data_IF_806599160184
#
_entry.id   IF_806599160184
#
_cell.length_a   1.000
_cell.length_b   1.000
_cell.length_c   1.000
_cell.angle_alpha   90.00
_cell.angle_beta   90.00
_cell.angle_gamma   90.00
#
_symmetry.space_group_name_H-M   'P 1'
#
loop_
_entity.id
_entity.type
_entity.pdbx_description
1 polymer ?
#
# COMPACT_ATOMS: atom_id res chain seq x y z
N UNK A 1 -19.35 42.95 -27.73
CA UNK A 1 -19.75 42.20 -26.44
C UNK A 1 -19.54 40.31 -26.44
N UNK A 2 -19.40 40.18 -27.57
CA UNK A 2 -19.14 38.72 -27.65
C UNK A 2 -17.56 37.99 -26.91
N UNK A 3 -16.86 38.66 -27.31
CA UNK A 3 -15.17 38.53 -27.36
C UNK A 3 -15.13 38.71 -26.25
N UNK A 4 -15.64 38.91 -25.06
CA UNK A 4 -14.98 39.11 -23.93
C UNK A 4 -15.18 38.08 -23.34
N UNK A 5 -16.38 37.45 -23.33
CA UNK A 5 -16.58 36.53 -22.59
C UNK A 5 -16.13 34.95 -22.84
N UNK A 6 -15.84 35.13 -24.52
CA UNK A 6 -14.83 34.10 -25.30
C UNK A 6 -13.30 33.90 -24.62
N UNK A 7 -12.99 35.18 -24.68
CA UNK A 7 -11.64 35.28 -23.75
C UNK A 7 -11.57 35.18 -22.35
N UNK A 8 -12.57 35.13 -21.20
CA UNK A 8 -12.48 34.67 -19.75
C UNK A 8 -12.54 32.88 -19.92
N UNK A 9 -13.92 32.54 -21.19
CA UNK A 9 -13.60 30.87 -20.73
C UNK A 9 -12.46 30.45 -20.76
N UNK A 10 -11.64 30.84 -22.83
CA UNK A 10 -10.26 30.52 -22.77
C UNK A 10 -9.45 30.57 -21.59
N UNK A 11 -9.35 31.60 -21.07
CA UNK A 11 -8.24 31.37 -19.67
C UNK A 11 -8.93 30.39 -18.47
N UNK A 12 -10.05 30.21 -17.94
CA UNK A 12 -10.57 29.49 -17.48
C UNK A 12 -10.38 27.45 -17.51
N UNK A 13 -10.58 27.38 -19.30
CA UNK A 13 -10.24 25.95 -19.17
C UNK A 13 -8.53 26.09 -19.14
N UNK A 14 -8.04 27.06 -19.94
CA UNK A 14 -6.30 26.46 -19.84
C UNK A 14 -5.78 26.35 -18.52
N UNK A 15 -6.43 27.45 -16.90
CA UNK A 15 -6.07 27.17 -15.19
C UNK A 15 -6.48 26.00 -15.16
N UNK A 16 -7.80 25.22 -16.20
CA UNK A 16 -8.04 23.88 -15.55
C UNK A 16 -7.40 22.74 -16.15
N UNK A 17 -6.42 23.00 -16.58
CA UNK A 17 -6.04 22.05 -17.90
C UNK A 17 -4.49 21.95 -17.33
N UNK A 18 -3.92 23.41 -17.07
CA UNK A 18 -2.62 23.45 -16.58
C UNK A 18 -2.97 22.48 -14.85
N UNK A 19 -3.93 23.03 -14.14
CA UNK A 19 -4.00 22.53 -12.77
C UNK A 19 -4.44 20.86 -13.01
N UNK A 20 -4.52 20.51 -13.91
CA UNK A 20 -4.58 18.84 -14.02
C UNK A 20 -3.64 18.41 -14.25
N UNK A 21 -2.91 18.82 -15.23
CA UNK A 21 -1.33 18.66 -15.33
C UNK A 21 -0.61 18.35 -14.33
N UNK A 22 -0.62 19.58 -13.75
CA UNK A 22 -0.01 19.52 -12.05
C UNK A 22 -0.33 18.46 -11.27
N UNK A 23 -1.81 18.56 -11.65
CA UNK A 23 -2.43 17.00 -10.23
C UNK A 23 -1.68 15.61 -10.72
N UNK A 24 -1.46 15.31 -11.76
CA UNK A 24 -1.34 14.18 -13.00
C UNK A 24 0.45 13.87 -12.48
N UNK A 25 1.09 15.09 -12.15
CA UNK A 25 2.32 15.14 -12.40
C UNK A 25 3.44 14.73 -11.17
N UNK A 26 2.42 14.84 -10.01
CA UNK A 26 3.37 15.07 -8.65
C UNK A 26 2.18 14.08 -7.58
N UNK A 27 2.49 12.96 -7.73
CA UNK A 27 1.71 12.10 -6.98
C UNK A 27 3.48 11.29 -6.67
N UNK A 28 4.13 12.05 -5.78
CA UNK A 28 5.00 11.46 -4.95
C UNK A 28 4.88 10.87 -3.69
N UNK A 29 4.75 9.38 -4.06
CA UNK A 29 4.46 8.44 -2.91
C UNK A 29 5.96 8.82 -2.19
N UNK A 30 6.99 9.00 -1.66
CA UNK A 30 7.66 9.19 -1.18
C UNK A 30 7.85 10.62 -0.02
N UNK A 31 7.21 11.25 -0.57
CA UNK A 31 6.33 12.13 0.56
C UNK A 31 5.86 12.10 1.49
N UNK A 32 4.98 10.90 1.19
CA UNK A 32 4.36 10.36 2.15
C UNK A 32 4.67 9.35 3.31
N UNK A 33 5.85 9.01 3.02
CA UNK A 33 6.90 7.81 3.49
C UNK A 33 7.65 8.74 4.62
N UNK A 34 8.33 9.66 4.01
CA UNK A 34 9.42 10.99 4.58
C UNK A 34 9.20 11.56 5.38
N UNK A 35 8.09 11.92 6.14
CA UNK A 35 7.60 12.89 7.39
C UNK A 35 8.44 11.98 8.21
N UNK A 36 8.31 10.83 8.48
CA UNK A 36 9.27 9.94 9.48
C UNK A 36 10.78 9.82 9.55
N UNK A 37 11.32 9.84 8.66
CA UNK A 37 13.02 9.57 8.28
C UNK A 37 13.64 10.68 8.18
N UNK A 38 12.69 12.17 8.15
CA UNK A 38 13.47 13.47 8.38
C UNK A 38 13.30 13.70 9.84
N UNK A 39 12.68 13.38 10.48
CA UNK A 39 12.75 14.11 11.76
C UNK A 39 14.58 13.25 12.67
N UNK A 40 15.07 12.59 12.39
CA UNK A 40 16.26 11.98 13.08
C UNK A 40 17.45 12.77 12.68
N UNK A 41 18.01 13.50 13.76
CA UNK A 41 19.32 13.79 13.43
C UNK A 41 20.18 13.08 12.79
N UNK A 42 20.90 13.14 12.18
CA UNK A 42 22.30 12.27 10.90
C UNK A 42 22.96 11.60 11.76
N UNK A 43 22.81 11.86 13.32
CA UNK A 43 24.30 11.40 14.08
C UNK A 43 23.55 10.08 15.41
N UNK A 44 22.53 9.90 15.06
CA UNK A 44 21.56 9.08 16.05
C UNK A 44 21.63 8.02 15.39
N UNK A 45 22.76 6.79 15.49
CA UNK A 45 22.63 5.48 15.75
C UNK A 45 21.85 4.82 16.46
N UNK A 46 21.00 4.05 16.79
CA UNK A 46 20.35 3.35 17.85
C UNK A 46 21.51 2.42 17.83
N UNK A 47 21.23 1.89 18.95
CA UNK A 47 22.43 0.46 19.01
C UNK A 47 22.53 -1.05 18.30
N UNK A 48 21.16 -1.40 17.68
CA UNK A 48 20.69 -2.60 16.94
C UNK A 48 20.35 -2.19 16.04
N UNK A 49 21.03 -1.18 14.91
CA UNK A 49 20.45 -1.24 13.43
C UNK A 49 21.84 -2.37 13.04
N UNK A 50 20.95 -3.15 12.62
CA UNK A 50 21.29 -4.44 11.54
C UNK A 50 21.66 -3.65 10.45
N UNK A 51 23.36 -3.37 10.07
CA UNK A 51 23.42 -2.84 8.70
C UNK A 51 22.88 -3.14 7.46
N UNK A 52 21.95 -4.55 7.25
CA UNK A 52 20.87 -4.61 6.26
C UNK A 52 19.24 -4.20 6.02
N UNK A 53 18.97 -4.03 5.75
CA UNK A 53 17.20 -4.12 5.42
C UNK A 53 16.79 -5.14 5.82
N UNK A 54 15.51 -5.28 6.97
CA UNK A 54 14.75 -6.71 6.90
C UNK A 54 14.29 -7.43 5.86
N UNK A 55 14.45 -8.41 5.22
CA UNK A 55 13.92 -9.30 3.91
C UNK A 55 12.80 -9.74 3.99
N UNK A 56 11.60 -8.93 3.66
CA UNK A 56 10.25 -9.27 3.74
C UNK A 56 9.93 -9.97 2.43
N UNK A 57 10.02 -11.22 2.61
CA UNK A 57 8.71 -11.87 1.53
C UNK A 57 6.82 -11.55 1.64
N UNK A 58 6.99 -10.42 0.73
CA UNK A 58 5.28 -10.29 0.79
C UNK A 58 4.61 -11.07 -0.21
N UNK A 59 3.55 -11.87 0.41
CA UNK A 59 2.62 -12.84 -0.23
C UNK A 59 1.79 -11.56 -1.66
N UNK A 60 1.58 -12.58 -3.19
CA UNK A 60 0.66 -11.92 -4.26
C UNK A 60 -0.31 -12.61 -4.14
N UNK A 61 -1.27 -11.98 -2.97
CA UNK A 61 -2.31 -12.32 -2.66
C UNK A 61 -3.69 -11.49 -3.34
N UNK A 62 -4.58 -11.86 -4.05
CA UNK A 62 -5.83 -11.20 -4.11
C UNK A 62 -6.35 -9.77 -4.03
N UNK A 63 -6.43 -8.57 -4.76
CA UNK A 63 -6.44 -7.65 -4.39
C UNK A 63 -8.07 -7.59 -3.48
N UNK A 64 -9.14 -8.40 -3.26
CA UNK A 64 -10.19 -8.33 -2.92
C UNK A 64 -9.74 -8.20 -0.80
N UNK A 65 -8.51 -9.15 -0.52
CA UNK A 65 -7.73 -8.66 0.74
C UNK A 65 -7.56 -7.92 1.31
N UNK A 66 -7.03 -6.87 0.37
CA UNK A 66 -6.52 -5.46 0.94
C UNK A 66 -7.40 -3.87 -0.13
N UNK A 67 -6.99 -3.57 -0.99
CA UNK A 67 -6.88 -2.39 -1.55
C UNK A 67 -8.76 -2.60 -2.16
N UNK A 68 -9.12 -3.46 -2.32
CA UNK A 68 -9.92 -3.61 -3.40
C UNK A 68 -11.28 -3.36 -2.08
N UNK A 69 -11.12 -3.54 -0.72
CA UNK A 69 -11.79 -3.05 0.22
C UNK A 69 -11.82 -1.48 0.28
N UNK A 70 -10.97 -0.53 -0.51
CA UNK A 70 -10.95 0.29 -0.35
C UNK A 70 -12.11 1.51 -1.61
N UNK A 71 -12.12 0.66 -2.62
CA UNK A 71 -13.21 1.25 -3.51
C UNK A 71 -14.42 0.32 -3.46
N UNK A 72 -15.88 0.68 -3.37
CA UNK A 72 -16.93 -0.24 -4.46
C UNK A 72 -16.87 -0.95 -5.18
N UNK A 73 -17.07 -1.94 -5.47
CA UNK A 73 -17.12 -2.42 -7.02
C UNK A 73 -15.70 -2.79 -7.85
N UNK A 74 -14.65 -2.85 -7.18
CA UNK A 74 -13.88 -3.29 -7.26
C UNK A 74 -13.77 -5.12 -7.31
N UNK A 75 -13.81 -5.52 -9.04
CA UNK A 75 -13.90 -7.10 -8.94
C UNK A 75 -12.58 -7.65 -9.40
N UNK A 76 -11.48 -6.87 -9.34
CA UNK A 76 -10.25 -7.22 -10.07
C UNK A 76 -9.42 -7.91 -8.71
N UNK A 77 -9.36 -9.79 -9.37
CA UNK A 77 -8.68 -10.49 -8.11
C UNK A 77 -7.03 -10.30 -8.52
N UNK A 78 -6.60 -9.15 -9.52
CA UNK A 78 -4.99 -9.43 -9.50
C UNK A 78 -4.54 -9.20 -8.43
N UNK A 79 -3.19 -9.38 -8.06
CA UNK A 79 -2.00 -8.76 -6.74
C UNK A 79 -1.77 -7.19 -6.95
N UNK A 80 -1.51 -6.73 -6.32
CA UNK A 80 -1.33 -5.46 -6.19
C UNK A 80 0.00 -5.21 -6.75
N UNK A 81 -0.12 -4.02 -7.28
CA UNK A 81 1.66 -3.64 -7.58
C UNK A 81 1.50 -2.17 -7.88
N UNK A 82 2.53 -1.47 -7.84
CA UNK A 82 3.34 -0.49 -7.62
C UNK A 82 2.52 0.34 -8.48
N UNK A 83 2.14 0.07 -9.53
CA UNK A 83 1.44 0.33 -11.07
C UNK A 83 -0.22 0.74 -10.49
N UNK A 84 -0.89 -0.41 -10.21
CA UNK A 84 -2.06 -0.19 -9.43
C UNK A 84 -2.53 -0.09 -8.32
N UNK A 85 -1.53 0.32 -7.61
CA UNK A 85 -1.65 0.96 -5.92
C UNK A 85 -2.58 2.20 -5.83
N UNK A 86 -3.61 2.16 -5.62
CA UNK A 86 -5.01 3.03 -5.40
C UNK A 86 -4.19 4.00 -4.10
N UNK A 87 -4.73 5.41 -4.21
CA UNK A 87 -3.80 5.94 -3.21
C UNK A 87 -4.65 6.05 -2.14
N UNK A 88 -4.16 6.01 -0.64
CA UNK A 88 -5.11 6.05 0.32
C UNK A 88 -6.12 7.14 0.05
N UNK A 89 -7.54 6.84 1.11
CA UNK A 89 -8.42 8.09 0.59
C UNK A 89 -8.32 8.89 1.53
N UNK A 90 -8.25 10.60 0.93
CA UNK A 90 -8.24 11.44 1.68
C UNK A 90 -9.32 11.52 2.72
N UNK A 91 -10.63 11.05 2.62
CA UNK A 91 -11.69 11.43 3.71
C UNK A 91 -12.20 9.73 4.48
N UNK A 92 -11.31 8.90 4.64
CA UNK A 92 -11.48 7.61 4.67
C UNK A 92 -12.16 7.89 6.71
N UNK A 93 -12.19 8.82 7.63
CA UNK A 93 -13.03 8.75 8.48
C UNK A 93 -11.97 7.93 9.36
N UNK A 94 -13.26 7.14 10.48
CA UNK A 94 -12.50 6.14 11.13
C UNK A 94 -11.16 4.76 10.38
N UNK A 95 -11.60 4.35 9.43
CA UNK A 95 -11.00 3.82 8.31
C UNK A 95 -9.20 4.05 8.56
N UNK A 96 -8.81 5.44 8.57
CA UNK A 96 -7.57 6.02 8.77
C UNK A 96 -6.86 5.55 9.95
N UNK A 97 -7.49 4.87 10.59
CA UNK A 97 -6.65 4.15 11.91
C UNK A 97 -6.39 2.71 11.47
N UNK A 98 -6.67 2.34 10.07
CA UNK A 98 -5.77 0.85 10.20
C UNK A 98 -5.28 1.58 8.42
N UNK A 99 -4.64 2.24 8.57
CA UNK A 99 -3.90 2.39 7.16
C UNK A 99 -2.06 1.80 7.19
N UNK A 100 -1.95 1.34 8.63
CA UNK A 100 -0.61 0.34 8.72
C UNK A 100 -0.28 -0.63 7.88
N UNK A 101 -1.27 -1.30 7.74
CA UNK A 101 -0.98 -2.06 6.79
C UNK A 101 -1.14 -1.56 5.07
N UNK A 102 -1.75 -0.63 5.05
CA UNK A 102 -1.99 -0.10 3.27
C UNK A 102 -0.05 0.48 3.94
N UNK A 103 0.31 1.39 4.26
CA UNK A 103 1.85 1.88 4.13
C UNK A 103 2.40 0.72 4.56
N UNK A 104 2.81 -0.02 4.92
CA UNK A 104 3.48 -1.58 4.76
C UNK A 104 3.31 -2.18 3.21
N UNK A 105 2.67 -2.04 2.86
CA UNK A 105 2.11 -3.05 1.61
C UNK A 105 2.95 -2.34 0.28
N UNK A 106 2.54 -0.98 0.33
CA UNK A 106 3.08 0.26 -0.80
C UNK A 106 4.63 0.51 -0.27
N UNK A 107 5.02 0.28 0.86
CA UNK A 107 6.53 0.57 1.02
C UNK A 107 7.17 -0.07 0.65
N UNK A 108 7.25 -1.91 0.96
CA UNK A 108 7.58 -2.68 0.10
C UNK A 108 7.44 -2.76 -1.45
N UNK A 109 6.01 -2.31 -2.03
CA UNK A 109 5.95 -2.45 -3.48
C UNK A 109 6.89 -1.66 -4.08
N UNK A 110 6.91 0.10 -3.41
CA UNK A 110 7.65 1.26 -3.78
C UNK A 110 9.00 1.08 -3.66
N UNK A 111 9.91 0.16 -2.77
CA UNK A 111 11.52 -0.53 -2.75
C UNK A 111 11.80 -1.29 -3.65
N UNK A 112 10.83 -2.30 -4.27
CA UNK A 112 10.89 -3.40 -5.01
C UNK A 112 11.19 -2.80 -6.30
N UNK A 113 10.79 -2.10 -6.84
CA UNK A 113 10.88 -1.50 -8.30
C UNK A 113 12.10 -0.63 -8.22
N UNK A 114 12.57 0.11 -7.12
CA UNK A 114 13.31 0.75 -7.30
C UNK A 114 15.17 0.46 -6.19
N UNK A 115 15.17 -0.79 -5.92
CA UNK A 115 16.07 -1.55 -5.24
C UNK A 115 17.44 -1.20 -6.47
N UNK A 116 16.98 -1.90 -7.50
CA UNK A 116 18.10 -2.25 -8.84
C UNK A 116 18.72 -0.64 -8.84
N UNK A 117 18.42 0.15 -8.70
CA UNK A 117 18.72 1.45 -9.10
C UNK A 117 19.67 1.71 -7.82
N UNK A 118 19.28 1.67 -6.56
CA UNK A 118 19.90 1.62 -5.20
C UNK A 118 21.68 1.62 -4.76
N UNK A 119 22.32 2.52 -4.49
CA UNK A 119 23.73 2.04 -4.13
C UNK A 119 23.19 1.61 -3.09
N UNK A 120 24.55 1.25 -2.19
CA UNK A 120 25.13 0.80 -1.15
C UNK A 120 24.64 1.33 0.41
N UNK A 121 24.85 2.55 0.48
CA UNK A 121 24.45 3.49 1.46
C UNK A 121 23.35 3.92 1.52
N UNK A 122 22.16 3.75 0.32
CA UNK A 122 20.58 4.42 0.06
C UNK A 122 20.46 2.57 0.44
N UNK A 123 20.80 1.35 0.22
CA UNK A 123 19.63 0.31 0.78
C UNK A 123 19.89 -0.01 2.33
N UNK A 124 21.87 0.82 3.19
CA UNK A 124 21.65 1.04 4.56
C UNK A 124 21.05 1.66 5.06
N UNK A 125 20.12 2.60 4.46
CA UNK A 125 19.72 3.66 5.57
C UNK A 125 17.78 2.87 5.13
N UNK A 126 17.54 1.84 4.13
CA UNK A 126 16.51 1.22 4.27
C UNK A 126 16.09 0.27 5.73
N UNK A 127 14.75 0.24 6.36
CA UNK A 127 14.59 -0.44 7.60
C UNK A 127 13.75 -2.07 6.81
N UNK A 128 13.05 -2.27 5.79
CA UNK A 128 12.66 -2.99 5.26
C UNK A 128 12.94 -3.23 3.73
N UNK A 129 12.93 -4.20 2.85
CA UNK A 129 12.75 -4.47 1.44
C UNK A 129 12.01 -5.86 1.51
N UNK A 130 11.79 -5.60 0.34
CA UNK A 130 10.77 -6.66 -0.61
C UNK A 130 11.64 -7.70 -1.15
N UNK A 131 11.66 -9.05 -0.49
CA UNK A 131 12.38 -10.39 -1.29
C UNK A 131 11.14 -10.57 -1.80
N UNK A 132 11.38 -11.37 -3.32
CA UNK A 132 10.60 -12.62 -4.47
C UNK A 132 10.78 -13.60 -3.83
N UNK A 133 12.45 -14.52 -3.71
CA UNK A 133 12.48 -15.30 -3.24
C UNK A 133 12.47 -15.76 -1.64
N UNK A 134 11.15 -16.43 -1.05
CA UNK A 134 10.98 -16.35 0.05
C UNK A 134 12.19 -17.25 0.97
N UNK A 135 13.19 -17.98 0.01
CA UNK A 135 13.96 -18.89 0.77
C UNK A 135 15.44 -17.80 1.45
N UNK A 136 15.33 -16.67 0.83
CA UNK A 136 16.25 -15.64 1.70
C UNK A 136 15.52 -14.69 2.20
N UNK A 137 14.10 -14.76 2.56
CA UNK A 137 13.26 -13.85 3.66
C UNK A 137 13.00 -13.97 5.21
N UNK A 138 13.71 -13.30 5.70
CA UNK A 138 13.78 -13.05 7.06
C UNK A 138 12.35 -13.01 7.91
N UNK A 139 11.19 -12.78 6.70
CA UNK A 139 10.08 -12.74 7.81
C UNK A 139 8.87 -12.61 6.40
N UNK A 140 7.84 -13.14 6.48
CA UNK A 140 6.65 -13.35 5.53
C UNK A 140 5.52 -11.83 6.14
N UNK A 141 5.20 -11.32 5.22
CA UNK A 141 4.28 -10.66 5.15
C UNK A 141 3.30 -11.27 4.25
N UNK A 142 1.73 -11.46 4.82
CA UNK A 142 0.67 -11.36 4.33
C UNK A 142 -0.30 -9.99 4.20
N UNK A 143 -0.25 -9.43 3.17
CA UNK A 143 -0.89 -7.87 3.34
C UNK A 143 -2.81 -8.06 3.07
N UNK A 144 -3.35 -8.94 4.07
CA UNK A 144 -4.68 -9.03 4.30
C UNK A 144 -5.01 -7.66 5.18
N UNK A 145 -6.06 -6.98 4.82
CA UNK A 145 -6.47 -5.82 5.53
C UNK A 145 -7.59 -5.86 6.53
N UNK A 146 -7.27 -6.96 7.49
CA UNK A 146 -8.08 -7.17 8.43
C UNK A 146 -8.75 -6.76 9.32
N UNK A 147 -8.10 -5.26 9.41
CA UNK A 147 -9.21 -4.42 10.36
C UNK A 147 -10.18 -3.18 9.31
N UNK A 148 -9.79 -3.29 8.03
CA UNK A 148 -10.11 -2.67 7.33
C UNK A 148 -11.94 -3.97 6.72
N UNK A 149 -11.17 -4.92 6.57
CA UNK A 149 -12.48 -6.00 6.38
C UNK A 149 -13.10 -5.77 7.59
N UNK A 150 -13.38 -6.05 8.77
CA UNK A 150 -14.17 -5.75 9.78
C UNK A 150 -14.46 -4.35 9.77
N UNK A 151 -14.24 -3.27 9.58
CA UNK A 151 -14.90 -2.48 9.29
C UNK A 151 -15.75 -2.12 8.24
N UNK A 152 -15.53 -2.50 7.49
CA UNK A 152 -16.67 -2.54 5.79
C UNK A 152 -17.15 -3.32 5.91
N UNK A 153 -17.29 -4.59 6.72
CA UNK A 153 -18.25 -5.99 6.71
C UNK A 153 -18.56 -6.49 8.19
N UNK A 154 -17.59 -5.88 9.11
CA UNK A 154 -18.11 -6.56 9.77
C UNK A 154 -18.97 -5.37 11.39
N UNK A 155 -19.81 -4.66 10.52
CA UNK A 155 -20.64 -3.46 11.67
C UNK A 155 -21.74 -4.17 12.68
N UNK A 156 -22.14 -5.91 12.83
CA UNK A 156 -23.37 -5.60 13.84
C UNK A 156 -22.92 -7.38 14.03
N UNK A 157 -21.54 -8.34 13.45
CA UNK A 157 -21.51 -9.51 13.71
C UNK A 157 -22.32 -10.79 13.40
N UNK A 158 -23.84 -10.27 13.42
CA UNK A 158 -25.29 -10.86 13.08
C UNK A 158 -25.50 -10.75 12.01
N UNK A 159 -25.12 -9.48 10.94
CA UNK A 159 -25.93 -9.85 9.61
C UNK A 159 -24.97 -10.00 8.23
N UNK A 160 -26.13 -10.98 7.14
CA UNK A 160 -25.15 -11.35 6.16
C UNK A 160 -23.84 -10.71 5.51
N UNK A 161 -23.86 -9.28 5.95
CA UNK A 161 -22.82 -8.78 6.14
C UNK A 161 -21.34 -8.67 6.07
N UNK A 162 -21.81 -9.20 7.49
CA UNK A 162 -20.11 -9.84 8.40
C UNK A 162 -20.23 -11.53 8.03
N UNK A 163 -20.96 -12.36 6.65
CA UNK A 163 -20.64 -13.63 6.41
C UNK A 163 -19.41 -13.10 5.40
N UNK A 164 -19.67 -12.03 5.09
CA UNK A 164 -18.63 -11.65 3.76
C UNK A 164 -16.91 -11.37 4.33
N UNK A 165 -17.19 -10.68 5.77
CA UNK A 165 -15.45 -10.57 6.60
C UNK A 165 -14.71 -11.68 6.70
N UNK A 166 -16.13 -12.57 7.47
CA UNK A 166 -15.50 -14.27 8.20
C UNK A 166 -15.24 -14.87 6.92
N UNK A 167 -16.06 -14.42 5.42
CA UNK A 167 -15.56 -15.55 4.14
C UNK A 167 -14.02 -15.01 3.49
N UNK A 168 -13.63 -13.72 3.87
CA UNK A 168 -12.60 -13.26 3.65
C UNK A 168 -11.55 -13.68 4.63
N UNK A 169 -11.61 -13.90 5.87
CA UNK A 169 -10.56 -14.75 6.66
C UNK A 169 -10.44 -15.93 6.83
N UNK A 170 -11.67 -17.17 5.82
CA UNK A 170 -11.30 -18.74 5.47
C UNK A 170 -10.57 -18.41 4.82
N UNK A 171 -10.96 -17.52 3.65
CA UNK A 171 -10.18 -17.44 2.03
C UNK A 171 -8.92 -17.47 2.43
N UNK A 172 -7.98 -16.35 3.42
CA UNK A 172 -6.74 -16.37 3.07
C UNK A 172 -6.61 -17.22 4.01
N UNK A 173 -6.93 -18.17 4.86
CA UNK A 173 -6.48 -18.89 5.63
C UNK A 173 -6.20 -20.50 4.49
N UNK A 174 -7.44 -20.70 3.83
CA UNK A 174 -7.39 -21.70 2.81
C UNK A 174 -5.85 -21.49 1.54
N UNK A 175 -6.02 -20.19 1.17
CA UNK A 175 -4.87 -19.66 0.14
C UNK A 175 -3.94 -20.10 0.71
N UNK A 176 -3.27 -20.06 2.27
CA UNK A 176 -2.19 -19.76 2.76
C UNK A 176 -1.91 -20.96 3.37
N UNK A 177 -2.95 -21.79 3.56
CA UNK A 177 -2.48 -23.59 3.79
C UNK A 177 -2.06 -24.36 2.27
N UNK A 178 -2.61 -23.59 1.68
CA UNK A 178 -1.99 -24.22 0.12
C UNK A 178 -0.81 -24.27 -0.21
N UNK A 179 0.13 -23.11 0.49
CA UNK A 179 1.46 -22.76 -0.03
C UNK A 179 2.09 -23.34 0.77
N UNK A 180 3.45 -23.60 -0.19
CA UNK A 180 4.55 -24.95 0.13
C UNK A 180 5.06 -24.38 1.51
N UNK A 181 5.16 -22.76 1.87
CA UNK A 181 6.42 -22.11 2.88
C UNK A 181 5.05 -22.40 4.14
N UNK A 182 3.85 -22.30 4.42
CA UNK A 182 3.31 -22.35 5.01
C UNK A 182 2.82 -23.72 5.77
N UNK A 183 2.73 -24.97 4.84
CA UNK A 183 2.70 -26.33 5.07
C UNK A 183 4.05 -26.73 6.07
N UNK A 184 5.23 -25.95 5.59
CA UNK A 184 6.54 -26.04 5.82
C UNK A 184 6.66 -25.89 7.68
N UNK A 185 6.15 -24.75 7.84
CA UNK A 185 6.32 -23.88 8.82
C UNK A 185 4.94 -24.67 9.61
N UNK A 186 3.89 -24.82 9.23
CA UNK A 186 2.84 -25.05 10.45
C UNK A 186 2.24 -23.99 10.80
N UNK A 187 2.24 -23.01 9.79
CA UNK A 187 1.56 -21.69 10.01
C UNK A 187 3.19 -21.09 11.09
#
# INVERSE_FOLDING_TARGET
>A
VYGKASFITFIFITILTISYLFMIGTVDFRSHFSPFLQSHPSNWVPPCRSLSPLRVYMYDIPRRFNVGMLRRGDSDESPVTEENLPPWPRSSGLRKQHSVEYWMMASLLYNSNHSDSKKGDELGMMEAIRVFDPEIADVFFVPFFSSLSFNVYGHNMTDPVTERDKQLQVDILKFLRESKYWQRSGG
#
